data_IF_576416116129
#
_entry.id   IF_576416116129
#
_cell.length_a   1.000
_cell.length_b   1.000
_cell.length_c   1.000
_cell.angle_alpha   90.00
_cell.angle_beta   90.00
_cell.angle_gamma   90.00
#
_symmetry.space_group_name_H-M   'P 1'
#
loop_
_entity.id
_entity.type
_entity.pdbx_description
1 polymer ?
#
# COMPACT_ATOMS: atom_id res chain seq x y z
N UNK A 1 -8.26 2.18 -2.91
CA UNK A 1 -7.50 3.49 -2.67
C UNK A 1 -6.29 3.97 -2.48
N UNK A 2 -5.83 4.94 -2.76
CA UNK A 2 -4.54 5.64 -3.19
C UNK A 2 -3.72 5.99 -2.22
N UNK A 3 -2.46 5.24 -1.61
CA UNK A 3 -1.52 5.54 -0.86
C UNK A 3 -0.48 6.57 -1.04
N UNK A 4 0.48 7.20 -0.96
CA UNK A 4 1.58 7.85 -1.06
C UNK A 4 2.75 7.09 -0.09
N UNK A 5 4.13 7.15 -1.21
CA UNK A 5 4.86 6.45 -0.73
C UNK A 5 6.66 6.70 -1.58
N UNK A 6 7.51 7.47 -0.57
CA UNK A 6 8.82 7.88 -1.49
C UNK A 6 8.27 8.87 -2.45
N UNK A 7 7.12 9.39 -2.15
CA UNK A 7 6.60 10.62 -3.14
C UNK A 7 6.07 10.60 -4.42
N UNK A 8 5.88 8.99 -4.63
CA UNK A 8 5.07 8.01 -5.64
C UNK A 8 3.30 7.74 -5.14
N UNK A 9 2.90 7.96 -5.78
CA UNK A 9 1.29 7.28 -5.56
C UNK A 9 1.37 6.07 -5.96
N UNK A 10 0.27 4.87 -5.11
CA UNK A 10 -0.01 3.70 -5.65
C UNK A 10 -1.40 3.42 -5.52
N UNK A 11 -1.98 2.38 -5.98
CA UNK A 11 -3.42 1.62 -5.98
C UNK A 11 -3.22 0.63 -4.40
N UNK A 12 -3.60 1.00 -3.38
CA UNK A 12 -3.58 -0.18 -2.56
C UNK A 12 -4.83 -1.23 -2.26
N UNK A 13 -4.67 -2.35 -2.50
CA UNK A 13 -5.81 -3.53 -2.81
C UNK A 13 -5.27 -3.81 -1.62
N UNK A 14 -6.45 -4.49 -0.44
CA UNK A 14 -6.12 -5.79 0.48
C UNK A 14 -6.10 -6.71 -0.18
N UNK A 15 -5.25 -7.61 0.53
CA UNK A 15 -5.78 -9.44 -0.38
C UNK A 15 -5.36 -10.07 0.93
N UNK A 16 -5.38 -9.80 2.12
CA UNK A 16 -5.99 -10.76 3.13
C UNK A 16 -5.50 -9.80 4.69
N UNK A 17 -5.67 -10.31 5.66
CA UNK A 17 -5.82 -9.06 6.93
C UNK A 17 -4.02 -8.78 7.40
N UNK A 18 -3.37 -9.77 6.38
CA UNK A 18 -1.69 -9.15 6.94
C UNK A 18 -1.20 -9.02 5.21
N UNK A 19 -1.85 -9.04 3.91
CA UNK A 19 -1.32 -8.19 2.81
C UNK A 19 -2.00 -7.29 2.30
N UNK A 20 -0.77 -6.63 1.85
CA UNK A 20 -2.05 -5.90 0.53
C UNK A 20 -0.88 -6.00 -0.99
N UNK A 21 -1.44 -5.18 -1.99
CA UNK A 21 -0.88 -5.58 -3.17
C UNK A 21 -1.22 -3.72 -3.40
N UNK A 22 0.20 -3.10 -3.69
CA UNK A 22 0.13 -1.88 -4.27
C UNK A 22 0.53 -1.77 -5.76
N UNK A 23 0.09 -0.77 -6.36
CA UNK A 23 0.30 -0.86 -7.98
C UNK A 23 0.71 0.67 -8.67
N UNK A 24 1.65 0.83 -9.09
CA UNK A 24 1.99 2.38 -9.04
C UNK A 24 0.96 2.93 -10.69
N UNK A 25 0.34 4.33 -9.86
CA UNK A 25 -0.34 4.69 -11.00
C UNK A 25 0.45 5.78 -12.05
N UNK A 26 1.81 5.19 -11.45
CA UNK A 26 2.01 5.44 -13.17
C UNK A 26 2.83 4.80 -14.00
N UNK A 27 3.23 3.59 -13.30
CA UNK A 27 3.57 2.59 -14.18
C UNK A 27 2.69 1.27 -13.52
N UNK A 28 1.60 0.93 -14.32
CA UNK A 28 0.59 -0.01 -13.54
C UNK A 28 1.11 -1.62 -13.91
N UNK A 29 2.48 -1.69 -14.23
CA UNK A 29 3.13 -3.12 -14.76
C UNK A 29 3.60 -3.24 -12.83
N UNK A 30 4.23 -2.36 -12.14
CA UNK A 30 4.75 -1.82 -10.90
C UNK A 30 4.10 -2.59 -10.32
N UNK A 31 3.78 -3.88 -9.33
CA UNK A 31 3.32 -4.22 -8.67
C UNK A 31 3.67 -4.64 -7.72
N UNK A 32 3.46 -4.61 -6.33
CA UNK A 32 4.32 -5.17 -4.96
C UNK A 32 3.49 -5.26 -4.10
N UNK A 33 3.31 -6.85 -3.34
CA UNK A 33 2.79 -6.96 -2.41
C UNK A 33 3.80 -6.96 -0.87
N UNK A 34 2.96 -6.41 0.00
CA UNK A 34 3.49 -6.05 1.21
C UNK A 34 3.01 -6.50 2.19
N UNK A 35 3.64 -7.02 3.53
CA UNK A 35 2.60 -8.00 4.53
C UNK A 35 2.63 -6.76 5.27
N UNK A 36 1.56 -7.05 6.43
CA UNK A 36 1.18 -5.78 7.87
C UNK A 36 2.24 -5.13 8.17
N UNK A 37 3.60 -5.95 8.39
CA UNK A 37 5.01 -5.27 9.31
C UNK A 37 5.80 -4.84 7.94
N UNK A 38 5.62 -4.47 6.75
CA UNK A 38 5.85 -3.81 5.50
C UNK A 38 5.22 -2.91 5.37
N UNK A 39 3.82 -2.81 5.62
CA UNK A 39 3.33 -1.84 5.67
C UNK A 39 3.28 -0.95 6.86
N UNK A 40 3.59 -1.57 7.84
CA UNK A 40 3.49 -0.65 9.33
C UNK A 40 5.21 0.64 9.39
N UNK A 41 6.06 -0.47 8.31
CA UNK A 41 7.57 -0.16 8.95
C UNK A 41 7.54 0.90 7.36
N UNK A 42 6.80 1.18 6.20
CA UNK A 42 6.59 1.99 5.28
C UNK A 42 6.00 3.69 5.56
N UNK A 43 5.37 3.38 6.61
CA UNK A 43 3.94 4.49 7.23
C UNK A 43 2.73 4.12 5.58
N UNK A 44 2.43 3.06 5.15
CA UNK A 44 1.72 2.83 4.75
C UNK A 44 0.45 2.03 4.91
N UNK A 45 0.69 1.10 6.50
CA UNK A 45 -0.43 0.58 7.05
C UNK A 45 -1.80 2.28 7.49
N UNK A 46 -1.50 3.33 8.23
CA UNK A 46 -1.68 3.99 9.03
C UNK A 46 -2.63 4.61 7.47
N UNK A 47 -2.12 4.55 6.30
CA UNK A 47 -3.05 4.93 4.84
C UNK A 47 -4.06 4.20 4.86
N UNK A 48 -4.07 2.95 4.65
CA UNK A 48 -4.99 1.83 4.45
C UNK A 48 -5.87 1.47 5.71
N UNK A 49 -5.65 1.43 6.77
CA UNK A 49 -6.35 1.15 7.79
C UNK A 49 -6.56 2.69 8.94
N UNK A 50 -7.13 3.51 8.14
CA UNK A 50 -7.69 4.70 9.15
C UNK A 50 -8.69 3.81 10.24
N UNK A 51 -8.21 4.88 11.78
CA UNK A 51 -8.92 4.33 12.87
C UNK A 51 -9.70 5.49 13.06
N UNK A 52 -10.85 5.44 13.32
CA UNK A 52 -12.05 6.13 13.67
C UNK A 52 -12.02 6.40 15.25
#
# INVERSE_FOLDING_TARGET
MIVTHNGKQYTAKKLNDNEWQLTSLSAPRDKLTLNRWQMHIAGLLEQVEVKV
#
